data_IF_650077625336
#
_entry.id   IF_650077625336
#
_cell.length_a   1.000
_cell.length_b   1.000
_cell.length_c   1.000
_cell.angle_alpha   90.00
_cell.angle_beta   90.00
_cell.angle_gamma   90.00
#
_symmetry.space_group_name_H-M   'P 1'
#
loop_
_entity.id
_entity.type
_entity.pdbx_description
1 polymer ?
#
# COMPACT_ATOMS: atom_id res chain seq x y z
N UNK A 1 -23.42 9.99 20.21
CA UNK A 1 -24.05 8.85 19.78
C UNK A 1 -23.67 8.40 18.21
N UNK A 2 -22.87 7.66 17.83
CA UNK A 2 -22.66 7.18 16.47
C UNK A 2 -24.12 6.84 15.36
N UNK A 3 -24.56 6.44 14.67
CA UNK A 3 -25.65 6.22 13.76
C UNK A 3 -25.49 5.40 12.71
N UNK A 4 -23.65 5.20 12.35
CA UNK A 4 -23.36 5.02 11.22
C UNK A 4 -22.09 4.54 11.35
N UNK A 5 -21.34 3.06 10.56
CA UNK A 5 -20.04 3.04 10.64
C UNK A 5 -19.61 2.23 9.64
N UNK A 6 -18.69 2.84 9.18
CA UNK A 6 -17.85 2.92 7.65
C UNK A 6 -17.35 1.74 8.24
N UNK A 7 -17.70 0.40 7.36
CA UNK A 7 -16.46 -0.81 7.44
C UNK A 7 -16.14 -1.11 6.04
N UNK A 8 -14.65 -1.19 5.98
CA UNK A 8 -13.98 -1.57 5.19
C UNK A 8 -13.69 -2.73 5.07
N UNK A 9 -13.65 -3.94 4.62
CA UNK A 9 -12.97 -5.20 4.16
C UNK A 9 -12.36 -5.22 2.99
N UNK A 10 -11.17 -5.05 3.85
CA UNK A 10 -9.72 -5.43 2.90
C UNK A 10 -9.64 -6.99 2.92
N UNK A 11 -9.66 -7.30 1.38
CA UNK A 11 -9.59 -8.68 0.88
C UNK A 11 -8.57 -8.57 -0.75
N UNK A 12 -7.62 -8.95 -0.24
CA UNK A 12 -6.46 -9.68 -1.08
C UNK A 12 -6.79 -10.71 -2.26
N UNK A 13 -5.99 -9.71 -3.20
CA UNK A 13 -6.06 -10.33 -4.40
C UNK A 13 -6.11 -11.95 -4.12
N UNK A 14 -6.93 -12.73 -4.07
CA UNK A 14 -6.62 -14.44 -4.16
C UNK A 14 -7.52 -14.96 -5.69
N UNK A 15 -7.05 -15.84 -5.96
CA UNK A 15 -7.37 -16.77 -7.47
C UNK A 15 -9.37 -16.38 -6.88
N UNK A 16 -9.90 -15.39 -7.54
CA UNK A 16 -11.52 -14.83 -7.37
C UNK A 16 -11.60 -15.36 -8.67
N UNK A 17 -12.97 -16.40 -8.91
CA UNK A 17 -13.93 -16.03 -9.92
C UNK A 17 -13.88 -14.53 -10.31
N UNK A 18 -13.34 -14.38 -11.28
CA UNK A 18 -13.64 -12.91 -11.76
C UNK A 18 -15.14 -12.42 -12.21
N UNK A 19 -15.15 -13.74 -12.99
CA UNK A 19 -16.77 -13.79 -13.81
C UNK A 19 -17.82 -13.50 -12.68
N UNK A 20 -17.86 -14.08 -11.31
CA UNK A 20 -19.12 -14.49 -10.31
C UNK A 20 -18.44 -13.55 -9.16
N UNK A 21 -17.31 -13.13 -8.45
CA UNK A 21 -17.00 -12.67 -7.62
C UNK A 21 -17.69 -11.36 -7.80
N UNK A 22 -18.64 -11.29 -6.81
CA UNK A 22 -19.21 -9.88 -6.38
C UNK A 22 -19.95 -9.08 -4.91
N UNK A 23 -19.54 -8.34 -4.45
CA UNK A 23 -20.00 -7.63 -2.66
C UNK A 23 -21.73 -8.28 -2.62
N UNK A 24 -21.62 -8.29 -1.80
CA UNK A 24 -23.12 -8.82 -0.96
C UNK A 24 -24.30 -8.11 -1.93
N UNK A 25 -23.92 -6.81 -2.02
CA UNK A 25 -24.84 -5.20 -1.45
C UNK A 25 -24.61 -4.71 -3.22
N UNK A 26 -23.54 -5.52 -4.03
CA UNK A 26 -23.42 -5.19 -5.02
C UNK A 26 -23.02 -6.42 -6.56
N UNK A 27 -24.28 -6.45 -7.21
CA UNK A 27 -24.24 -7.45 -8.24
C UNK A 27 -23.47 -7.16 -9.32
N UNK A 28 -22.44 -6.22 -9.43
CA UNK A 28 -21.54 -5.76 -10.35
C UNK A 28 -20.10 -6.61 -10.52
N UNK A 29 -20.10 -7.39 -11.54
CA UNK A 29 -18.99 -8.64 -11.11
C UNK A 29 -17.47 -7.80 -10.78
N UNK A 30 -16.54 -8.24 -9.91
CA UNK A 30 -15.84 -7.79 -9.95
C UNK A 30 -14.61 -8.01 -11.52
N UNK A 31 -14.50 -8.84 -12.27
CA UNK A 31 -14.25 -8.87 -13.43
C UNK A 31 -14.55 -7.14 -14.48
N UNK A 32 -15.66 -7.56 -14.66
CA UNK A 32 -16.20 -5.98 -14.97
C UNK A 32 -15.47 -4.63 -14.58
N UNK A 33 -15.98 -4.31 -13.22
CA UNK A 33 -15.24 -3.64 -13.37
C UNK A 33 -13.31 -3.26 -13.14
N UNK A 34 -13.46 -4.12 -13.07
CA UNK A 34 -11.30 -4.44 -13.32
C UNK A 34 -11.49 -3.55 -14.79
N UNK A 35 -11.94 -4.85 -16.15
CA UNK A 35 -12.31 -4.14 -17.61
C UNK A 35 -12.64 -2.54 -17.51
N UNK A 36 -13.56 -2.22 -16.74
CA UNK A 36 -14.02 -0.80 -16.75
C UNK A 36 -13.08 0.33 -15.85
N UNK A 37 -12.12 -0.21 -15.07
CA UNK A 37 -10.80 0.32 -14.43
C UNK A 37 -9.63 0.54 -15.36
N UNK A 38 -9.48 -0.52 -16.07
CA UNK A 38 -8.70 -0.20 -17.58
C UNK A 38 -8.72 0.67 -18.07
N UNK A 39 -10.13 0.26 -18.95
CA UNK A 39 -10.40 1.27 -20.37
C UNK A 39 -10.64 2.99 -19.31
N UNK A 40 -10.77 3.05 -18.16
CA UNK A 40 -10.77 4.18 -17.57
C UNK A 40 -8.98 5.34 -17.81
N UNK A 41 -8.31 4.55 -16.94
CA UNK A 41 -6.92 4.48 -16.82
C UNK A 41 -6.35 5.09 -18.02
N UNK A 42 -6.87 3.72 -19.03
CA UNK A 42 -6.35 3.59 -20.45
C UNK A 42 -6.91 5.27 -21.18
N UNK A 43 -7.98 5.73 -20.99
CA UNK A 43 -8.29 6.75 -21.28
C UNK A 43 -7.67 8.35 -20.82
N UNK A 44 -7.57 8.31 -19.54
CA UNK A 44 -6.95 8.81 -18.76
C UNK A 44 -6.09 9.28 -18.86
N UNK A 45 -4.93 8.57 -19.54
CA UNK A 45 -3.69 8.15 -19.82
C UNK A 45 -3.19 8.50 -21.31
N UNK A 46 -4.13 8.67 -22.16
CA UNK A 46 -4.08 8.41 -23.33
C UNK A 46 -3.36 7.50 -23.88
N UNK A 47 -3.60 6.11 -23.38
CA UNK A 47 -2.97 4.77 -23.33
C UNK A 47 -0.95 4.86 -23.11
N UNK A 48 -0.86 5.96 -22.95
CA UNK A 48 0.86 5.74 -22.63
C UNK A 48 1.46 5.47 -21.75
N UNK A 49 0.44 5.14 -20.38
CA UNK A 49 0.97 4.46 -18.99
C UNK A 49 0.50 3.50 -18.75
N UNK A 50 1.18 2.40 -18.12
CA UNK A 50 0.86 0.67 -17.72
C UNK A 50 0.24 0.88 -16.45
N UNK A 51 -0.80 0.24 -16.39
CA UNK A 51 -1.00 -0.22 -14.67
C UNK A 51 -1.41 -1.47 -14.59
N UNK A 52 -1.11 -2.26 -13.69
CA UNK A 52 -2.17 -3.42 -13.15
C UNK A 52 -2.47 -3.14 -11.81
N UNK A 53 -3.63 -3.73 -11.77
CA UNK A 53 -4.42 -4.05 -10.55
C UNK A 53 -3.30 -4.13 -9.13
N UNK A 54 -3.43 -3.94 -8.24
CA UNK A 54 -2.87 -4.35 -7.08
C UNK A 54 -3.21 -4.42 -5.57
N UNK A 55 -4.69 -4.01 -5.59
CA UNK A 55 -5.45 -4.40 -4.23
C UNK A 55 -6.92 -4.41 -4.70
N UNK A 56 -7.62 -4.91 -4.21
CA UNK A 56 -8.93 -4.88 -4.19
C UNK A 56 -10.12 -4.10 -2.49
N UNK A 57 -10.18 -3.47 -2.67
CA UNK A 57 -10.97 -3.52 -1.22
C UNK A 57 -12.64 -3.55 -1.89
N UNK A 58 -13.52 -4.01 -0.79
CA UNK A 58 -15.21 -3.56 -0.84
C UNK A 58 -15.73 -2.87 0.27
N UNK A 59 -16.31 -1.92 -0.16
CA UNK A 59 -16.62 -1.26 1.06
C UNK A 59 -17.94 -0.46 1.03
N UNK A 60 -18.87 -0.97 2.06
CA UNK A 60 -20.22 -1.03 2.51
C UNK A 60 -20.06 -0.32 3.58
N UNK A 61 -21.36 0.82 3.48
CA UNK A 61 -21.85 1.57 4.99
C UNK A 61 -22.65 0.50 5.66
N UNK A 62 -22.88 0.47 6.60
CA UNK A 62 -23.79 -0.14 7.12
C UNK A 62 -24.11 1.12 8.60
N UNK A 63 -25.91 0.63 9.25
CA UNK A 63 -25.82 1.07 10.44
C UNK A 63 -25.59 0.48 11.45
N UNK A 64 -25.29 1.32 12.52
CA UNK A 64 -24.38 0.46 13.66
C UNK A 64 -26.22 -0.35 14.34
N UNK A 65 -25.97 -1.93 14.36
CA UNK A 65 -27.02 -2.19 15.53
C UNK A 65 -26.87 -2.53 16.81
N UNK A 66 -25.35 -2.49 17.39
CA UNK A 66 -25.04 -2.45 18.45
C UNK A 66 -23.15 -2.58 18.26
N UNK A 67 -22.68 -2.17 19.98
CA UNK A 67 -21.38 -2.04 19.84
C UNK A 67 -21.15 -3.58 20.84
N UNK A 68 -20.53 -4.36 20.49
CA UNK A 68 -19.54 -5.07 21.76
C UNK A 68 -18.38 -5.56 21.51
N UNK A 69 -18.04 -4.44 22.34
CA UNK A 69 -16.09 -4.23 22.64
C UNK A 69 -15.88 -3.39 21.69
N UNK A 70 -14.79 -3.40 20.75
CA UNK A 70 -13.83 -2.99 20.07
C UNK A 70 -14.71 -3.14 18.35
N UNK A 71 -15.50 -4.08 18.42
CA UNK A 71 -16.31 -3.65 17.26
C UNK A 71 -17.56 -3.87 17.34
N UNK A 72 -18.06 -2.69 16.12
CA UNK A 72 -19.70 -2.75 15.94
C UNK A 72 -19.82 -3.89 15.06
N UNK A 73 -21.63 -4.64 15.93
CA UNK A 73 -22.31 -5.21 15.23
C UNK A 73 -23.08 -4.28 14.05
N UNK A 74 -23.20 -4.96 12.71
CA UNK A 74 -23.65 -4.01 11.63
C UNK A 74 -25.06 -4.55 11.61
N UNK A 75 -25.72 -3.73 11.31
CA UNK A 75 -27.26 -3.28 11.00
C UNK A 75 -27.11 -3.18 9.53
N UNK A 76 -28.31 -2.48 9.04
CA UNK A 76 -28.65 -2.67 7.65
C UNK A 76 -27.57 -1.87 6.70
N UNK A 77 -27.51 -2.45 5.27
CA UNK A 77 -26.59 -1.59 4.32
C UNK A 77 -27.40 -0.81 3.97
N UNK A 78 -27.05 1.23 4.38
CA UNK A 78 -27.36 2.38 4.30
C UNK A 78 -27.03 3.28 2.35
N UNK A 79 -26.17 2.19 1.93
CA UNK A 79 -25.42 2.68 0.36
C UNK A 79 -25.25 1.45 0.00
N UNK A 80 -25.18 1.72 -0.99
CA UNK A 80 -24.87 0.42 -2.37
C UNK A 80 -23.34 0.09 -1.95
N UNK A 81 -23.25 -0.82 -2.00
CA UNK A 81 -21.34 -1.52 -1.87
C UNK A 81 -21.05 -1.22 -3.01
N UNK A 82 -19.44 -0.64 -3.12
CA UNK A 82 -18.46 -0.48 -3.79
C UNK A 82 -17.15 -1.07 -3.75
N UNK A 83 -16.12 -1.43 -5.13
CA UNK A 83 -14.72 -1.54 -5.37
C UNK A 83 -14.04 -0.53 -5.09
N UNK A 84 -13.35 -0.56 -4.17
CA UNK A 84 -12.00 0.53 -4.31
C UNK A 84 -10.72 -0.33 -4.61
N UNK A 85 -10.56 0.01 -5.82
CA UNK A 85 -9.50 -0.93 -6.86
C UNK A 85 -7.96 0.07 -6.47
N UNK A 86 -7.10 -0.22 -6.37
CA UNK A 86 -5.84 0.20 -6.17
C UNK A 86 -4.98 -0.29 -7.51
N UNK A 87 -4.75 0.58 -8.07
CA UNK A 87 -3.26 0.35 -9.14
C UNK A 87 -2.13 0.64 -8.96
N UNK A 88 -1.26 0.73 -9.71
CA UNK A 88 0.56 0.83 -9.76
C UNK A 88 0.53 0.90 -10.96
N UNK A 89 1.68 1.95 -11.13
CA UNK A 89 1.86 2.37 -12.27
C UNK A 89 3.06 1.46 -12.62
N UNK A 90 3.73 1.19 -13.95
CA UNK A 90 4.66 0.34 -14.34
C UNK A 90 5.78 1.39 -14.95
N UNK A 91 6.79 1.33 -14.59
CA UNK A 91 8.04 1.97 -15.11
C UNK A 91 9.08 0.90 -15.93
N UNK A 92 9.41 0.73 -17.59
CA UNK A 92 9.98 -0.09 -18.03
C UNK A 92 9.69 -1.85 -17.68
N UNK A 93 8.51 -1.82 -17.23
CA UNK A 93 7.81 -3.14 -17.08
C UNK A 93 7.86 -3.37 -15.74
N UNK A 94 8.10 -2.42 -14.72
CA UNK A 94 8.37 -2.63 -13.19
C UNK A 94 7.48 -2.05 -12.50
N UNK A 95 6.77 -2.70 -11.89
CA UNK A 95 5.38 -1.98 -10.89
C UNK A 95 6.44 -1.04 -9.96
N UNK A 96 5.78 0.54 -10.07
CA UNK A 96 6.37 1.31 -8.63
C UNK A 96 5.52 1.47 -7.44
N UNK A 97 6.29 0.28 -6.57
CA UNK A 97 5.04 -0.46 -5.61
C UNK A 97 4.63 0.39 -4.03
N UNK A 98 5.84 1.44 -4.44
CA UNK A 98 6.06 2.24 -3.08
C UNK A 98 6.68 3.47 -3.17
N UNK A 99 6.19 4.91 -2.71
CA UNK A 99 7.32 5.87 -2.34
C UNK A 99 7.61 5.24 -0.34
N UNK A 100 8.92 6.07 -0.56
CA UNK A 100 9.38 5.96 0.31
C UNK A 100 8.96 6.99 1.36
N UNK A 101 7.52 6.62 1.88
CA UNK A 101 6.46 8.24 2.56
C UNK A 101 6.94 8.38 3.83
N UNK A 102 7.14 9.42 4.13
CA UNK A 102 7.22 10.08 5.20
C UNK A 102 6.07 9.70 6.30
N UNK A 103 5.65 8.55 6.96
CA UNK A 103 5.04 8.46 7.90
C UNK A 103 5.26 9.26 9.22
N UNK A 104 6.79 9.69 9.22
CA UNK A 104 7.72 10.85 9.89
C UNK A 104 6.64 11.88 9.94
N UNK A 105 5.78 12.37 9.36
CA UNK A 105 4.68 13.67 9.48
C UNK A 105 4.00 13.55 10.32
N UNK A 106 3.77 13.15 11.51
CA UNK A 106 3.10 12.67 12.58
C UNK A 106 4.33 12.23 13.69
N UNK A 107 5.54 13.49 14.14
CA UNK A 107 5.61 13.92 15.34
C UNK A 107 6.96 14.16 15.62
N UNK A 108 8.25 13.20 14.77
CA UNK A 108 9.26 13.39 15.09
C UNK A 108 10.04 13.75 13.81
N UNK A 109 9.84 13.85 12.97
CA UNK A 109 10.74 14.63 11.75
C UNK A 109 11.82 15.65 12.03
N UNK A 110 12.95 15.24 11.77
CA UNK A 110 13.51 16.69 11.87
C UNK A 110 13.09 18.35 11.43
N UNK A 111 13.28 19.12 11.89
CA UNK A 111 13.17 20.53 11.84
C UNK A 111 13.37 20.93 10.29
N UNK A 112 14.51 20.37 10.03
CA UNK A 112 15.07 21.26 8.71
C UNK A 112 14.84 20.26 7.27
N UNK A 113 14.26 19.27 7.38
CA UNK A 113 13.69 18.61 5.75
C UNK A 113 12.71 18.67 5.35
N UNK A 114 12.76 19.53 4.18
CA UNK A 114 11.89 20.27 3.58
C UNK A 114 10.86 19.24 3.10
N UNK A 115 9.60 19.23 3.63
CA UNK A 115 8.81 18.15 3.81
C UNK A 115 8.32 18.35 2.33
N UNK A 116 8.58 17.14 1.21
CA UNK A 116 8.31 16.91 -0.40
C UNK A 116 7.45 16.01 -0.31
N UNK A 117 6.23 16.52 -0.31
CA UNK A 117 4.75 15.03 -0.57
C UNK A 117 4.54 15.05 -1.76
N UNK A 118 5.37 14.27 -2.17
CA UNK A 118 4.95 13.33 -3.33
C UNK A 118 3.90 11.89 -2.42
N UNK A 119 2.66 12.41 -2.29
CA UNK A 119 1.86 11.40 -1.97
C UNK A 119 1.68 10.12 -3.06
N UNK A 120 2.45 9.04 -3.08
CA UNK A 120 1.96 7.73 -3.36
C UNK A 120 1.99 7.93 -5.27
N UNK A 121 3.46 8.19 -5.48
CA UNK A 121 3.67 8.78 -6.62
C UNK A 121 3.30 7.31 -7.68
N UNK A 122 2.48 7.21 -8.58
CA UNK A 122 1.94 6.07 -9.86
C UNK A 122 1.13 5.28 -9.37
N UNK A 123 0.50 6.15 -8.49
CA UNK A 123 -0.63 5.11 -7.96
C UNK A 123 -1.90 5.43 -8.96
N UNK A 124 -3.09 4.63 -8.89
CA UNK A 124 -4.27 4.90 -9.49
C UNK A 124 -5.17 4.66 -8.30
N UNK A 125 -6.12 5.44 -7.89
CA UNK A 125 -7.39 4.90 -6.96
C UNK A 125 -8.82 4.98 -7.60
N UNK A 126 -9.21 3.65 -7.83
CA UNK A 126 -10.35 4.06 -8.46
C UNK A 126 -11.66 3.51 -7.47
N UNK A 127 -13.11 4.25 -7.21
CA UNK A 127 -14.25 3.81 -6.61
C UNK A 127 -15.32 3.17 -7.56
N UNK A 128 -15.85 2.04 -7.53
CA UNK A 128 -16.52 2.17 -8.97
C UNK A 128 -18.00 0.79 -8.32
N UNK A 129 -18.65 0.95 -8.37
CA UNK A 129 -20.39 0.72 -7.97
C UNK A 129 -20.81 0.06 -9.59
N UNK A 130 -20.39 1.06 -10.04
CA UNK A 130 -21.30 0.11 -11.64
C UNK A 130 -20.50 0.88 -12.64
N UNK A 131 -20.16 0.54 -13.82
CA UNK A 131 -20.02 1.63 -15.37
C UNK A 131 -20.02 2.62 -15.07
N UNK A 132 -21.36 3.40 -15.01
CA UNK A 132 -22.01 4.59 -14.83
C UNK A 132 -21.49 5.35 -13.20
N UNK A 133 -21.38 5.01 -12.68
CA UNK A 133 -21.26 5.35 -10.69
C UNK A 133 -19.64 4.93 -10.33
N UNK A 134 -18.70 5.78 -10.29
CA UNK A 134 -17.57 5.83 -10.81
C UNK A 134 -16.96 7.21 -9.75
N UNK A 135 -15.51 6.60 -8.93
CA UNK A 135 -14.90 7.68 -9.08
C UNK A 135 -13.51 7.55 -9.22
N UNK A 136 -12.83 8.27 -9.73
CA UNK A 136 -10.99 8.06 -9.80
C UNK A 136 -10.17 9.15 -9.78
N UNK A 137 -9.05 8.70 -9.40
CA UNK A 137 -7.69 9.83 -9.11
C UNK A 137 -6.66 9.16 -9.56
N UNK A 138 -5.46 9.56 -10.50
CA UNK A 138 -4.37 9.19 -10.59
C UNK A 138 -3.17 10.26 -10.67
N UNK A 139 -2.49 9.39 -10.46
CA UNK A 139 -0.79 10.22 -9.94
C UNK A 139 0.03 10.15 -10.64
N UNK A 140 0.21 9.97 -12.20
CA UNK A 140 1.17 9.45 -13.16
C UNK A 140 2.49 10.13 -12.67
N UNK A 141 3.71 9.01 -13.01
CA UNK A 141 5.19 10.05 -13.14
C UNK A 141 5.19 9.61 -14.40
N UNK A 142 6.69 10.49 -14.43
CA UNK A 142 7.41 10.67 -15.72
C UNK A 142 8.51 10.48 -15.92
N UNK A 143 9.25 9.34 -16.56
CA UNK A 143 10.77 9.05 -16.14
C UNK A 143 11.29 10.17 -17.18
N UNK A 144 12.13 10.85 -16.48
CA UNK A 144 12.73 12.18 -17.11
C UNK A 144 14.41 11.70 -17.35
N UNK A 145 15.04 10.97 -17.18
CA UNK A 145 16.59 10.23 -16.90
C UNK A 145 16.64 8.82 -16.78
N UNK A 146 16.92 7.92 -17.10
CA UNK A 146 18.08 6.99 -16.59
C UNK A 146 19.25 7.36 -15.97
N UNK A 147 19.43 7.18 -14.72
CA UNK A 147 20.80 7.75 -13.64
C UNK A 147 21.72 6.05 -13.82
N UNK A 148 21.34 4.67 -13.71
CA UNK A 148 21.98 3.84 -13.72
C UNK A 148 20.91 2.41 -14.98
N UNK A 149 21.85 2.31 -15.45
CA UNK A 149 21.52 1.31 -16.44
C UNK A 149 21.11 -0.39 -15.43
N UNK A 150 22.12 -0.79 -15.42
CA UNK A 150 22.21 -2.34 -14.78
C UNK A 150 22.90 -2.27 -13.40
N UNK A 151 21.82 -1.95 -12.06
CA UNK A 151 22.02 -2.15 -11.09
C UNK A 151 22.33 -3.78 -10.68
N UNK A 152 23.30 -4.07 -10.11
CA UNK A 152 23.43 -5.13 -9.57
C UNK A 152 22.67 -5.82 -8.42
N UNK A 153 21.72 -6.74 -8.67
CA UNK A 153 21.12 -7.55 -7.44
C UNK A 153 21.94 -8.19 -6.62
N UNK A 154 21.45 -8.68 -5.54
CA UNK A 154 22.14 -9.63 -4.33
C UNK A 154 21.28 -10.81 -5.15
N UNK A 155 21.58 -11.69 -4.72
CA UNK A 155 20.99 -13.16 -4.80
C UNK A 155 20.15 -13.14 -3.94
N UNK A 156 18.58 -13.60 -4.49
CA UNK A 156 17.30 -13.91 -3.35
C UNK A 156 17.48 -14.51 -2.14
N UNK A 157 18.19 -15.27 -2.16
CA UNK A 157 19.68 -15.82 -0.49
C UNK A 157 19.46 -14.93 0.08
N UNK A 158 19.73 -13.90 -0.14
CA UNK A 158 20.20 -12.75 0.96
C UNK A 158 19.09 -12.15 0.99
N UNK A 159 17.64 -11.50 -0.18
CA UNK A 159 16.11 -11.45 0.58
C UNK A 159 15.68 -12.02 1.57
N UNK A 160 15.76 -13.37 1.31
CA UNK A 160 15.29 -14.73 2.15
C UNK A 160 15.90 -14.48 3.53
N UNK A 161 17.33 -14.50 3.97
CA UNK A 161 17.54 -14.02 4.96
C UNK A 161 17.32 -13.10 5.83
N UNK A 162 16.90 -12.05 5.19
CA UNK A 162 16.62 -10.43 5.86
C UNK A 162 15.15 -10.73 6.14
N UNK A 163 14.04 -11.81 5.49
CA UNK A 163 12.80 -11.93 6.06
C UNK A 163 12.95 -12.54 7.02
N UNK A 164 13.55 -14.21 7.02
CA UNK A 164 14.13 -14.97 7.97
C UNK A 164 14.45 -14.13 9.01
N UNK A 165 15.07 -13.05 9.42
CA UNK A 165 15.85 -12.47 10.37
C UNK A 165 14.64 -11.53 11.28
N UNK A 166 13.75 -11.32 10.52
CA UNK A 166 12.53 -10.72 11.05
C UNK A 166 11.66 -11.58 11.65
N UNK A 167 11.51 -12.66 11.20
CA UNK A 167 10.09 -13.67 11.61
C UNK A 167 11.04 -14.35 12.61
N UNK A 168 12.68 -14.24 12.70
CA UNK A 168 12.87 -15.36 14.00
C UNK A 168 13.15 -14.36 14.97
N UNK A 169 13.42 -12.97 15.01
CA UNK A 169 13.10 -11.92 16.07
C UNK A 169 11.83 -11.58 16.27
N UNK A 170 10.74 -12.24 15.93
CA UNK A 170 9.23 -11.71 16.05
C UNK A 170 8.85 -10.96 16.02
N UNK A 171 9.66 -9.69 15.23
CA UNK A 171 8.75 -8.91 14.13
C UNK A 171 7.72 -9.26 13.24
N UNK A 172 8.07 -9.73 11.98
CA UNK A 172 7.41 -9.99 11.25
C UNK A 172 6.69 -11.45 11.64
N UNK A 173 5.25 -11.68 11.54
CA UNK A 173 4.60 -12.54 12.48
C UNK A 173 3.78 -13.42 10.95
N UNK A 174 3.37 -12.47 9.56
CA UNK A 174 3.34 -13.49 8.80
C UNK A 174 3.89 -12.40 7.78
N UNK A 175 3.77 -13.58 6.64
CA UNK A 175 4.07 -12.84 5.36
C UNK A 175 2.67 -12.97 4.20
N UNK A 176 2.26 -11.84 3.81
CA UNK A 176 0.90 -12.05 2.94
C UNK A 176 1.78 -12.29 1.23
N UNK A 177 2.51 -11.27 0.97
CA UNK A 177 3.16 -11.01 -0.24
C UNK A 177 5.06 -11.07 -0.20
N UNK A 178 5.32 -11.23 -0.94
CA UNK A 178 6.81 -10.58 -1.97
C UNK A 178 6.77 -10.25 -3.12
N UNK A 179 7.17 -9.24 -3.58
CA UNK A 179 6.78 -8.16 -4.90
C UNK A 179 8.43 -7.72 -5.20
N UNK A 180 8.56 -7.65 -6.43
CA UNK A 180 10.03 -7.03 -7.06
C UNK A 180 9.21 -6.14 -7.77
N UNK A 181 10.01 -4.92 -7.84
CA UNK A 181 9.46 -3.52 -8.42
C UNK A 181 10.71 -2.67 -7.72
N UNK A 182 9.91 -1.22 -8.15
CA UNK A 182 10.72 -0.34 -7.92
C UNK A 182 9.96 0.43 -6.55
N UNK A 183 10.76 1.32 -5.97
CA UNK A 183 10.42 2.22 -4.97
C UNK A 183 10.77 3.65 -5.27
N UNK A 184 9.87 4.60 -4.84
CA UNK A 184 10.55 5.65 -5.24
C UNK A 184 10.90 6.46 -4.00
N UNK A 185 12.17 7.13 -4.24
CA UNK A 185 12.76 8.33 -2.88
C UNK A 185 12.87 9.77 -3.48
N UNK A 186 12.87 10.50 -2.55
CA UNK A 186 12.68 11.77 -2.59
C UNK A 186 13.76 11.68 -3.44
N UNK A 187 14.21 13.12 -4.30
CA UNK A 187 15.38 13.72 -4.64
C UNK A 187 15.97 14.37 -4.23
N UNK A 188 17.00 14.60 -3.69
CA UNK A 188 17.58 15.75 -2.92
C UNK A 188 18.05 16.72 -4.07
N UNK A 189 18.02 16.95 -5.02
CA UNK A 189 18.65 18.27 -6.11
C UNK A 189 16.87 18.60 -7.12
N UNK A 190 16.06 18.13 -6.61
CA UNK A 190 14.75 18.14 -7.14
C UNK A 190 13.37 18.16 -6.46
N UNK A 191 12.82 19.38 -6.24
CA UNK A 191 11.70 19.45 -4.88
C UNK A 191 10.33 18.46 -5.69
N UNK A 192 10.31 18.57 -6.94
CA UNK A 192 8.81 18.05 -7.43
C UNK A 192 9.46 16.26 -8.00
N UNK A 193 10.85 16.05 -7.85
CA UNK A 193 11.69 14.70 -8.44
C UNK A 193 11.59 13.63 -7.64
N UNK A 194 11.55 12.85 -8.14
CA UNK A 194 11.61 11.06 -7.63
C UNK A 194 13.19 10.47 -8.09
N UNK A 195 13.56 9.50 -7.31
CA UNK A 195 14.35 8.43 -7.91
C UNK A 195 13.85 7.17 -7.16
N UNK A 196 13.68 6.19 -8.57
CA UNK A 196 13.00 5.03 -8.68
C UNK A 196 14.01 4.32 -8.51
N UNK A 197 14.25 3.12 -7.67
CA UNK A 197 15.13 2.24 -7.64
C UNK A 197 14.61 0.60 -7.54
N UNK A 198 15.17 -0.39 -7.68
CA UNK A 198 15.04 -1.57 -7.10
C UNK A 198 15.29 -1.95 -6.16
N UNK A 199 13.63 -2.55 -5.47
CA UNK A 199 13.62 -3.42 -3.85
C UNK A 199 12.81 -4.53 -4.35
N UNK A 200 13.00 -5.30 -3.16
CA UNK A 200 11.83 -6.30 -2.87
C UNK A 200 10.70 -5.51 -1.72
N UNK A 201 9.93 -5.69 -2.09
CA UNK A 201 8.39 -5.20 -1.39
C UNK A 201 7.58 -6.58 0.12
N UNK A 202 7.76 -6.59 1.23
CA UNK A 202 7.04 -7.76 2.10
C UNK A 202 6.35 -7.00 2.58
N UNK A 203 4.56 -7.70 2.58
CA UNK A 203 3.83 -7.36 2.86
C UNK A 203 3.24 -8.20 4.05
N UNK A 204 3.13 -7.95 5.08
CA UNK A 204 2.75 -8.83 6.33
C UNK A 204 2.74 -8.05 7.92
N UNK A 205 2.11 -8.61 8.64
CA UNK A 205 2.30 -8.50 9.90
C UNK A 205 3.40 -8.01 10.92
N UNK A 206 3.70 -6.52 10.88
CA UNK A 206 5.10 -6.21 11.14
C UNK A 206 4.49 -5.94 12.67
N UNK A 207 5.52 -5.83 14.13
CA UNK A 207 5.52 -5.52 15.08
C UNK A 207 6.62 -4.49 15.52
N UNK A 208 6.55 -3.29 15.99
CA UNK A 208 8.14 -2.86 16.38
C UNK A 208 8.33 -3.08 17.17
N UNK A 209 8.24 -3.36 18.19
CA UNK A 209 8.14 -4.49 19.31
C UNK A 209 7.88 -5.73 19.43
N UNK A 210 8.38 -7.00 19.53
CA UNK A 210 8.00 -8.16 19.31
C UNK A 210 7.72 -8.61 20.66
N UNK A 211 8.15 -8.02 21.85
CA UNK A 211 7.77 -8.51 22.69
C UNK A 211 6.10 -8.12 23.15
N UNK A 212 5.28 -7.32 22.38
CA UNK A 212 3.95 -6.84 22.72
C UNK A 212 3.07 -7.76 22.07
N UNK A 213 2.07 -8.02 22.71
CA UNK A 213 1.17 -9.29 22.56
C UNK A 213 -0.17 -8.70 21.80
N UNK A 214 -0.59 -7.57 21.69
CA UNK A 214 -1.78 -6.72 21.18
C UNK A 214 -2.15 -7.40 19.76
N UNK A 215 -3.31 -7.49 20.09
CA UNK A 215 -4.35 -8.38 18.89
C UNK A 215 -3.97 -7.05 17.63
N UNK A 216 -3.76 -7.40 16.64
CA UNK A 216 -3.94 -6.46 15.16
C UNK A 216 -5.30 -6.02 14.80
N UNK A 217 -5.65 -6.34 15.32
CA UNK A 217 -7.64 -5.80 14.79
C UNK A 217 -8.39 -5.12 15.70
N UNK A 218 -7.89 -4.67 16.81
CA UNK A 218 -8.50 -3.63 17.76
C UNK A 218 -7.81 -2.12 17.83
N UNK A 219 -9.28 -2.00 17.04
CA UNK A 219 -8.98 -0.35 16.27
C UNK A 219 -9.89 0.72 16.96
N UNK A 220 -10.87 0.38 18.12
CA UNK A 220 -10.85 0.84 19.15
C UNK A 220 -10.84 0.64 20.52
N UNK A 221 -11.28 1.47 21.61
CA UNK A 221 -10.91 1.61 22.88
C UNK A 221 -12.49 0.14 23.44
N UNK A 222 -11.89 -0.55 24.46
CA UNK A 222 -12.72 -1.94 24.99
C UNK A 222 -14.61 -1.09 25.14
N UNK A 223 -14.71 0.03 24.99
CA UNK A 223 -16.24 1.08 25.18
C UNK A 223 -16.32 0.82 23.26
N UNK A 224 -15.86 1.11 22.42
CA UNK A 224 -16.12 1.37 21.47
C UNK A 224 -16.19 3.16 21.14
N UNK A 225 -15.68 3.86 21.90
CA UNK A 225 -15.69 5.38 22.04
C UNK A 225 -15.08 5.95 21.08
N UNK A 226 -13.25 5.83 21.30
CA UNK A 226 -12.24 5.74 20.40
C UNK A 226 -11.64 5.18 19.56
N UNK A 227 -11.14 5.49 18.58
CA UNK A 227 -10.15 4.71 17.93
C UNK A 227 -8.89 4.87 18.19
N UNK A 228 -8.11 3.87 18.82
CA UNK A 228 -6.80 3.46 19.01
C UNK A 228 -5.87 3.20 18.06
N UNK A 229 -5.76 4.05 17.14
CA UNK A 229 -4.67 4.46 16.17
C UNK A 229 -3.45 4.66 17.35
N UNK A 230 -2.58 3.51 16.69
CA UNK A 230 -1.27 3.30 17.85
C UNK A 230 -1.05 1.98 17.72
N UNK A 231 -1.48 0.69 17.29
CA UNK A 231 -1.14 -0.44 17.92
C UNK A 231 0.33 -0.60 17.71
N UNK A 232 1.14 -1.23 18.42
CA UNK A 232 2.32 -1.81 18.29
C UNK A 232 2.66 -2.68 16.81
N UNK A 233 1.38 -2.79 16.09
CA UNK A 233 1.51 -3.76 14.96
C UNK A 233 0.58 -2.98 14.05
N UNK A 234 1.51 -2.73 12.37
CA UNK A 234 0.64 -2.32 11.50
C UNK A 234 0.79 -3.83 10.49
N UNK A 235 -0.15 -3.65 9.63
CA UNK A 235 -0.16 -4.24 8.38
C UNK A 235 0.68 -2.99 7.75
N UNK A 236 2.38 -3.64 7.64
CA UNK A 236 3.12 -2.73 6.71
C UNK A 236 4.23 -3.39 5.99
N UNK A 237 4.45 -3.02 4.79
CA UNK A 237 4.64 -3.39 3.83
C UNK A 237 6.31 -3.14 3.79
N UNK A 238 7.35 -3.81 3.90
CA UNK A 238 8.63 -3.26 4.14
C UNK A 238 9.76 -3.57 3.11
N UNK A 239 10.59 -2.36 2.72
CA UNK A 239 11.52 -2.60 1.78
C UNK A 239 12.76 -3.41 2.05
N UNK A 240 13.53 -3.95 0.93
CA UNK A 240 14.32 -4.48 1.43
C UNK A 240 15.24 -3.83 -0.02
N UNK A 241 16.46 -3.49 -0.17
CA UNK A 241 16.99 -2.57 -0.98
C UNK A 241 17.59 -4.20 -1.79
N UNK A 242 17.30 -4.08 -3.11
CA UNK A 242 17.63 -5.17 -3.84
C UNK A 242 18.90 -5.72 -4.68
N UNK A 243 19.72 -4.88 -4.66
CA UNK A 243 21.42 -4.74 -4.48
C UNK A 243 21.88 -5.00 -3.53
N UNK A 244 21.59 -4.69 -1.96
CA UNK A 244 22.39 -5.22 -1.12
C UNK A 244 21.75 -5.98 0.17
N UNK A 245 20.14 -6.13 -0.23
CA UNK A 245 19.42 -7.32 0.53
C UNK A 245 19.46 -6.46 2.09
N UNK A 246 19.68 -4.80 2.22
CA UNK A 246 19.38 -4.54 3.43
C UNK A 246 18.00 -4.19 3.85
N UNK A 247 17.37 -4.37 4.95
CA UNK A 247 16.11 -3.81 5.19
C UNK A 247 16.28 -2.41 5.44
N UNK A 248 14.74 -1.54 4.97
CA UNK A 248 14.51 -0.48 4.96
C UNK A 248 13.08 -0.39 5.84
N UNK A 249 13.48 -0.53 7.13
CA UNK A 249 11.98 -0.54 8.52
C UNK A 249 12.23 0.37 9.06
N UNK A 250 11.03 1.06 9.67
CA UNK A 250 11.09 2.04 10.84
C UNK A 250 11.74 3.15 10.15
N UNK A 251 11.38 4.06 8.87
CA UNK A 251 11.85 5.36 9.01
C UNK A 251 11.90 6.42 9.80
N UNK A 252 12.47 6.08 10.73
CA UNK A 252 13.30 7.63 12.03
C UNK A 252 14.57 7.54 11.44
N UNK A 253 15.31 7.35 10.58
CA UNK A 253 16.18 8.36 9.94
C UNK A 253 15.91 8.63 8.56
N UNK A 254 16.50 9.92 8.56
CA UNK A 254 16.16 10.85 7.27
C UNK A 254 16.91 10.10 5.75
N UNK A 255 17.58 9.25 6.05
CA UNK A 255 18.86 8.89 5.24
C UNK A 255 17.79 7.33 4.70
N UNK A 256 16.70 6.99 5.24
CA UNK A 256 16.39 5.89 4.51
C UNK A 256 15.06 6.21 3.66
N UNK A 257 14.76 7.62 3.75
CA UNK A 257 14.00 8.23 2.87
C UNK A 257 14.65 8.36 1.40
N UNK A 258 15.93 8.96 1.53
CA UNK A 258 16.21 9.44 0.21
C UNK A 258 17.15 7.76 -0.65
N UNK A 259 17.35 8.39 -1.84
CA UNK A 259 17.63 7.17 -2.20
C UNK A 259 19.19 6.33 -2.10
N UNK A 260 19.85 5.08 -2.28
CA UNK A 260 20.34 4.91 -1.62
C UNK A 260 21.56 4.58 -2.28
N UNK A 261 22.89 5.32 -1.93
CA UNK A 261 23.74 5.32 -3.15
C UNK A 261 24.25 3.78 -4.18
N UNK A 262 24.18 3.73 -4.84
CA UNK A 262 24.30 2.58 -6.12
C UNK A 262 25.59 2.06 -5.74
N UNK A 263 25.68 0.74 -5.49
CA UNK A 263 27.04 0.14 -5.04
C UNK A 263 27.38 -0.59 -6.58
N UNK A 264 28.15 0.49 -7.50
CA UNK A 264 28.92 -0.45 -9.10
C UNK A 264 29.52 -1.38 -9.18
N UNK A 265 30.02 -2.16 -9.50
CA UNK A 265 30.68 -3.36 -9.27
C UNK A 265 32.34 -2.94 -10.03
N UNK A 266 33.21 -2.91 -8.62
CA UNK A 266 34.59 -2.22 -9.21
C UNK A 266 35.18 -3.65 -10.38
#
# INVERSE_FOLDING_TARGET
EWKNAYTQVYIWLRPWDMQRACTQGNPYPLGDAVRDVQALLDRATDRQLQFSLDTVETVGIYSVKEWTGQTPILGELLAPEYYRLKCTQHLRGLPLLRAMDIELMNNDAPKNVQKHAVFAPGDAVVRIASASSYSFGVRPVHETAVLHDDIPLCPLASIQQSIEKLIVSGHLRSVHSLRFGLVAYDDPDSADGIIAMPAWVVKGNYYRNPAVSDNPWNSFTPDGKAFIGGANNYLTDIVINAQTGRTLIDLTDVRDVLAPEVVTKQ
#
